data_IF_589454230220
#
_entry.id   IF_589454230220
#
_cell.length_a   1.000
_cell.length_b   1.000
_cell.length_c   1.000
_cell.angle_alpha   90.00
_cell.angle_beta   90.00
_cell.angle_gamma   90.00
#
_symmetry.space_group_name_H-M   'P 1'
#
loop_
_entity.id
_entity.type
_entity.pdbx_description
1 polymer ?
#
# COMPACT_ATOMS: atom_id res chain seq x y z
N UNK A 1 -14.02 -36.08 -4.15
CA UNK A 1 -14.52 -34.88 -4.01
C UNK A 1 -14.82 -34.43 -2.51
N UNK A 2 -13.58 -33.63 -2.25
CA UNK A 2 -14.32 -32.98 -0.65
C UNK A 2 -14.90 -32.14 -0.86
N UNK A 3 -16.83 -32.71 -0.40
CA UNK A 3 -17.59 -31.67 -0.48
C UNK A 3 -17.38 -30.41 0.52
N UNK A 4 -17.23 -30.46 1.67
CA UNK A 4 -16.58 -29.33 2.17
C UNK A 4 -15.58 -28.46 1.33
N UNK A 5 -14.51 -28.93 0.80
CA UNK A 5 -13.69 -28.10 0.16
C UNK A 5 -14.26 -27.14 -0.90
N UNK A 6 -15.59 -28.09 -1.75
CA UNK A 6 -16.01 -27.48 -2.82
C UNK A 6 -16.71 -26.69 -2.50
N UNK A 7 -17.60 -26.71 -1.49
CA UNK A 7 -18.50 -25.41 -1.30
C UNK A 7 -17.72 -24.33 -0.29
N UNK A 8 -16.31 -24.65 0.82
CA UNK A 8 -15.88 -23.50 0.83
C UNK A 8 -15.26 -23.12 -0.50
N UNK A 9 -14.76 -23.34 -1.42
CA UNK A 9 -13.86 -22.82 -2.46
C UNK A 9 -14.91 -21.98 -2.88
N UNK A 10 -16.19 -22.33 -3.37
CA UNK A 10 -17.38 -22.08 -3.56
C UNK A 10 -17.64 -20.53 -2.86
N UNK A 11 -17.56 -20.16 -1.67
CA UNK A 11 -18.36 -19.47 -0.63
C UNK A 11 -17.15 -18.45 -0.64
N UNK A 12 -16.09 -19.04 -0.83
CA UNK A 12 -14.59 -17.71 -1.11
C UNK A 12 -15.11 -17.13 -2.34
N UNK A 13 -15.11 -16.94 -3.11
CA UNK A 13 -15.34 -16.66 -3.98
C UNK A 13 -16.57 -15.68 -4.28
N UNK A 14 -17.80 -15.70 -3.23
CA UNK A 14 -18.48 -14.87 -2.86
C UNK A 14 -18.10 -13.58 -1.69
N UNK A 15 -17.73 -14.73 -0.90
CA UNK A 15 -16.63 -13.24 -0.21
C UNK A 15 -16.56 -12.83 -1.08
N UNK A 16 -15.27 -12.58 -1.83
CA UNK A 16 -14.59 -11.84 -2.33
C UNK A 16 -14.87 -10.69 -3.13
N UNK A 17 -16.33 -11.35 -3.87
CA UNK A 17 -17.74 -10.14 -4.37
C UNK A 17 -18.14 -9.51 -3.35
N UNK A 18 -18.82 -9.33 -2.33
CA UNK A 18 -18.81 -8.71 -1.14
C UNK A 18 -17.90 -8.01 -0.57
N UNK A 19 -17.12 -8.24 -1.15
CA UNK A 19 -16.05 -7.28 0.00
C UNK A 19 -15.12 -6.39 -0.74
N UNK A 20 -15.38 -6.57 -2.43
CA UNK A 20 -14.76 -6.05 -3.48
C UNK A 20 -15.81 -4.99 -3.99
N UNK A 21 -17.16 -5.17 -4.23
CA UNK A 21 -17.94 -4.45 -5.23
C UNK A 21 -18.77 -3.84 -4.06
N UNK A 22 -19.11 -3.07 -4.65
CA UNK A 22 -19.98 -1.86 -4.74
C UNK A 22 -21.80 -2.28 -4.70
N UNK A 23 -22.57 -1.72 -3.70
CA UNK A 23 -24.24 -2.47 -3.67
C UNK A 23 -24.45 -2.58 -4.95
N UNK A 24 -24.48 -1.78 -6.07
CA UNK A 24 -24.90 -2.16 -7.33
C UNK A 24 -24.10 -3.17 -7.88
N UNK A 25 -23.23 -3.45 -7.54
CA UNK A 25 -21.90 -4.37 -8.60
C UNK A 25 -22.41 -5.82 -7.88
N UNK A 26 -22.71 -5.88 -6.32
CA UNK A 26 -23.59 -7.04 -5.91
C UNK A 26 -25.05 -7.13 -6.23
N UNK A 27 -25.92 -6.21 -6.56
CA UNK A 27 -26.96 -6.81 -7.28
C UNK A 27 -26.69 -7.21 -8.72
N UNK A 28 -25.79 -6.59 -9.44
CA UNK A 28 -25.10 -6.69 -11.21
C UNK A 28 -24.84 -8.77 -10.96
N UNK A 29 -24.13 -8.76 -9.82
CA UNK A 29 -23.41 -10.40 -9.85
C UNK A 29 -24.66 -11.20 -9.66
N UNK A 30 -25.77 -10.77 -8.58
CA UNK A 30 -26.95 -11.72 -8.21
C UNK A 30 -27.52 -11.98 -9.76
N UNK A 31 -27.94 -10.65 -9.90
CA UNK A 31 -28.82 -10.65 -11.63
C UNK A 31 -28.36 -11.55 -12.47
N UNK A 32 -26.58 -11.93 -13.02
CA UNK A 32 -26.13 -12.57 -13.56
C UNK A 32 -26.35 -13.70 -13.41
N UNK A 33 -26.91 -13.82 -12.04
CA UNK A 33 -26.42 -15.62 -11.45
C UNK A 33 -28.06 -15.84 -12.03
N UNK A 34 -29.38 -15.29 -11.61
CA UNK A 34 -30.63 -15.53 -11.72
C UNK A 34 -30.84 -15.13 -12.84
N UNK A 35 -30.58 -14.64 -13.95
CA UNK A 35 -30.76 -14.47 -15.28
C UNK A 35 -30.86 -15.85 -16.35
N UNK A 36 -30.14 -17.29 -15.68
CA UNK A 36 -29.82 -18.12 -15.91
C UNK A 36 -30.83 -18.97 -16.03
N UNK A 37 -31.57 -19.71 -16.64
CA UNK A 37 -32.95 -21.14 -16.38
C UNK A 37 -32.13 -22.28 -15.32
N UNK A 38 -30.73 -22.31 -15.07
CA UNK A 38 -29.77 -23.37 -14.47
C UNK A 38 -29.14 -22.43 -13.37
N UNK A 39 -29.18 -22.13 -12.12
CA UNK A 39 -28.64 -21.05 -11.41
C UNK A 39 -27.76 -21.49 -10.89
N UNK A 40 -27.40 -23.14 -11.22
CA UNK A 40 -25.81 -23.35 -10.50
C UNK A 40 -24.83 -23.18 -12.40
N UNK A 41 -25.28 -23.33 -13.47
CA UNK A 41 -25.00 -22.63 -14.76
C UNK A 41 -24.50 -21.23 -14.63
N UNK A 42 -25.50 -20.47 -13.96
CA UNK A 42 -25.57 -19.06 -13.89
C UNK A 42 -24.16 -18.30 -12.80
N UNK A 43 -24.06 -19.32 -11.87
CA UNK A 43 -23.19 -19.35 -10.97
C UNK A 43 -21.47 -19.54 -11.45
N UNK A 44 -21.58 -20.75 -12.00
CA UNK A 44 -20.62 -21.50 -12.43
C UNK A 44 -20.07 -20.02 -14.14
N UNK A 45 -21.10 -19.61 -14.92
CA UNK A 45 -20.41 -18.68 -15.79
C UNK A 45 -20.40 -17.18 -14.91
N UNK A 46 -20.69 -16.74 -13.84
CA UNK A 46 -19.86 -15.65 -13.51
C UNK A 46 -18.83 -15.88 -12.31
N UNK A 47 -18.76 -17.39 -12.17
CA UNK A 47 -16.97 -17.25 -11.73
C UNK A 47 -16.59 -17.07 -13.05
N UNK A 48 -16.47 -17.84 -13.83
CA UNK A 48 -15.53 -17.61 -15.33
C UNK A 48 -15.22 -16.19 -15.75
N UNK A 49 -16.48 -15.31 -15.09
CA UNK A 49 -15.91 -13.98 -15.63
C UNK A 49 -14.92 -13.59 -14.47
N UNK A 50 -14.82 -13.68 -13.62
CA UNK A 50 -13.73 -13.46 -12.06
C UNK A 50 -12.81 -14.02 -12.23
N UNK A 51 -12.59 -14.79 -13.31
CA UNK A 51 -10.93 -15.58 -13.72
C UNK A 51 -11.17 -17.16 -12.86
N UNK A 52 -12.18 -17.41 -12.92
CA UNK A 52 -12.37 -18.77 -12.06
C UNK A 52 -11.94 -19.53 -13.60
N UNK A 53 -10.81 -20.61 -13.45
CA UNK A 53 -10.50 -21.51 -14.10
C UNK A 53 -11.77 -22.88 -13.84
N UNK A 54 -10.94 -24.48 -14.63
CA UNK A 54 -11.38 -25.53 -13.76
C UNK A 54 -11.25 -25.22 -12.03
N UNK A 55 -11.91 -25.78 -11.27
CA UNK A 55 -12.14 -26.14 -9.78
C UNK A 55 -11.63 -27.49 -9.93
N UNK A 56 -10.43 -27.13 -9.08
CA UNK A 56 -9.76 -28.55 -8.21
C UNK A 56 -10.88 -29.23 -6.74
N UNK A 57 -10.89 -30.08 -6.54
CA UNK A 57 -12.09 -30.06 -5.27
C UNK A 57 -11.46 -31.47 -4.59
N UNK A 58 -9.79 -31.30 -4.42
CA UNK A 58 -9.34 -32.09 -3.41
C UNK A 58 -8.76 -31.13 -2.28
N UNK A 59 -8.71 -31.41 -1.21
CA UNK A 59 -8.40 -30.70 -0.10
C UNK A 59 -6.83 -30.71 0.07
N UNK A 60 -6.11 -31.46 -0.21
CA UNK A 60 -4.80 -31.78 0.39
C UNK A 60 -4.25 -31.11 -1.69
N UNK A 61 -4.57 -31.06 -2.39
CA UNK A 61 -3.90 -30.59 -3.84
C UNK A 61 -4.13 -28.87 -3.74
N UNK A 62 -5.77 -28.49 -3.32
CA UNK A 62 -6.01 -26.89 -3.07
C UNK A 62 -5.09 -26.52 -2.16
N UNK A 63 -4.63 -27.08 -1.24
CA UNK A 63 -3.98 -26.62 -0.12
C UNK A 63 -2.38 -26.82 -0.04
N UNK A 64 -2.07 -27.73 -0.70
CA UNK A 64 -0.20 -28.06 -0.61
C UNK A 64 0.25 -26.79 -0.92
N UNK A 65 0.22 -25.48 -1.32
CA UNK A 65 0.99 -24.75 -1.97
C UNK A 65 1.36 -23.68 -0.27
N UNK A 66 0.32 -24.00 0.78
CA UNK A 66 0.38 -22.96 2.17
C UNK A 66 1.24 -24.28 3.07
N UNK A 67 1.62 -25.53 2.27
CA UNK A 67 2.72 -26.65 3.04
C UNK A 67 4.11 -25.96 2.76
N UNK A 68 4.17 -24.90 1.92
CA UNK A 68 5.70 -24.55 1.60
C UNK A 68 5.84 -23.67 2.33
N UNK A 69 7.52 -24.15 2.67
CA UNK A 69 8.42 -23.34 3.59
C UNK A 69 9.09 -22.29 3.14
N UNK A 70 9.28 -22.25 1.32
CA UNK A 70 10.44 -21.69 0.82
C UNK A 70 9.97 -19.86 1.16
N UNK A 71 11.45 -19.35 1.42
CA UNK A 71 10.91 -17.45 1.27
C UNK A 71 10.39 -17.18 -0.05
N UNK A 72 9.24 -16.95 -0.78
CA UNK A 72 9.11 -15.92 -2.13
C UNK A 72 7.99 -15.30 -1.68
N UNK A 73 7.96 -14.16 -2.39
CA UNK A 73 7.37 -12.93 -2.03
C UNK A 73 5.78 -12.86 -2.87
N UNK A 74 5.26 -14.24 -3.50
CA UNK A 74 3.65 -14.63 -3.84
C UNK A 74 2.79 -14.12 -3.03
N UNK A 75 1.69 -14.40 -3.69
CA UNK A 75 0.05 -14.08 -2.71
C UNK A 75 0.14 -15.49 -2.15
N UNK A 76 0.33 -16.01 -2.05
CA UNK A 76 0.33 -17.89 -1.66
C UNK A 76 1.15 -17.86 -0.26
N UNK A 77 2.90 -17.22 -0.16
CA UNK A 77 3.09 -16.75 1.01
C UNK A 77 2.07 -15.94 1.66
N UNK A 78 1.99 -14.84 1.21
CA UNK A 78 0.94 -14.03 2.17
C UNK A 78 -0.37 -15.12 2.65
N UNK A 79 -0.93 -15.52 2.19
CA UNK A 79 -2.12 -16.69 2.75
C UNK A 79 -1.28 -17.48 3.66
N UNK A 80 -0.39 -18.30 3.60
CA UNK A 80 0.17 -19.12 4.38
C UNK A 80 0.60 -18.33 5.98
N UNK A 81 0.98 -16.97 5.39
CA UNK A 81 1.21 -15.98 7.03
C UNK A 81 -0.04 -15.89 7.27
N UNK A 82 -0.94 -15.56 6.79
CA UNK A 82 -2.46 -15.20 7.41
C UNK A 82 -3.20 -16.18 7.98
N UNK A 83 -3.12 -17.55 7.49
CA UNK A 83 -3.34 -18.42 7.82
C UNK A 83 -3.08 -19.17 8.96
N UNK A 84 -1.42 -19.06 9.43
CA UNK A 84 -0.81 -19.01 10.80
C UNK A 84 -1.03 -18.66 11.65
N UNK A 85 -1.48 -16.94 11.34
CA UNK A 85 -1.90 -16.18 12.49
C UNK A 85 -3.70 -16.45 12.98
N UNK A 86 -3.76 -17.10 12.35
CA UNK A 86 -5.71 -17.21 12.29
C UNK A 86 -5.29 -18.33 12.89
N UNK A 87 -4.29 -20.05 12.74
CA UNK A 87 -4.47 -20.85 13.28
C UNK A 87 -3.81 -20.78 15.07
N UNK A 88 -3.24 -19.77 15.09
CA UNK A 88 -2.31 -19.32 16.32
C UNK A 88 -2.42 -18.71 17.18
N UNK A 89 -3.47 -17.38 16.36
CA UNK A 89 -4.00 -16.47 17.31
C UNK A 89 -5.25 -15.73 17.37
N UNK A 90 -5.52 -15.83 15.93
CA UNK A 90 -6.99 -15.37 15.78
C UNK A 90 -8.17 -16.08 16.31
N UNK A 91 -8.09 -17.29 15.90
CA UNK A 91 -9.05 -17.99 16.08
C UNK A 91 -10.10 -17.70 14.90
N UNK A 92 -10.48 -16.79 13.89
CA UNK A 92 -11.51 -16.11 13.32
C UNK A 92 -11.54 -17.33 11.75
N UNK A 93 -12.49 -17.79 12.03
CA UNK A 93 -12.28 -19.45 10.84
C UNK A 93 -13.98 -18.78 10.75
N UNK A 94 -14.26 -18.30 8.99
CA UNK A 94 -15.43 -18.16 8.29
C UNK A 94 -16.34 -19.59 8.01
N UNK A 95 -16.78 -20.08 8.94
CA UNK A 95 -17.97 -21.26 9.35
C UNK A 95 -18.92 -21.41 8.48
N UNK A 96 -19.65 -22.18 8.15
CA UNK A 96 -21.01 -22.36 7.24
C UNK A 96 -21.86 -22.47 8.28
N UNK A 97 -22.09 -22.96 9.00
CA UNK A 97 -22.64 -23.70 10.33
C UNK A 97 -24.33 -23.03 10.73
N UNK A 98 -24.07 -21.75 10.41
CA UNK A 98 -25.37 -20.99 10.35
C UNK A 98 -26.66 -21.36 9.47
N UNK A 99 -28.25 -21.09 9.85
CA UNK A 99 -28.94 -21.45 9.28
C UNK A 99 -28.89 -20.46 8.25
N UNK A 100 -28.84 -19.66 7.97
CA UNK A 100 -28.65 -18.26 7.50
C UNK A 100 -27.73 -18.18 6.45
N UNK A 101 -26.47 -19.24 6.79
CA UNK A 101 -25.74 -19.42 5.56
C UNK A 101 -26.17 -19.97 4.26
N UNK A 102 -26.00 -19.94 3.30
CA UNK A 102 -26.85 -20.38 1.40
C UNK A 102 -25.96 -21.62 1.90
N UNK A 103 -25.08 -22.00 2.37
CA UNK A 103 -24.23 -23.47 2.22
C UNK A 103 -23.62 -23.91 3.98
N UNK A 104 -23.90 -25.29 4.12
CA UNK A 104 -24.32 -25.64 5.60
C UNK A 104 -23.29 -27.10 5.26
N UNK A 105 -21.87 -26.72 5.14
CA UNK A 105 -21.13 -27.84 4.91
C UNK A 105 -19.82 -27.95 5.04
N UNK A 106 -19.35 -26.36 5.34
CA UNK A 106 -17.94 -26.60 6.43
C UNK A 106 -18.11 -25.59 7.34
N UNK A 107 -17.84 -26.55 8.56
CA UNK A 107 -17.80 -26.48 9.69
C UNK A 107 -16.76 -25.99 10.73
N UNK A 108 -16.03 -25.52 11.71
CA UNK A 108 -15.12 -25.42 12.27
C UNK A 108 -14.03 -26.34 12.28
N UNK A 109 -14.64 -27.54 12.27
CA UNK A 109 -13.06 -28.66 12.07
C UNK A 109 -12.58 -28.89 10.95
N UNK A 110 -13.19 -28.20 9.87
CA UNK A 110 -12.78 -28.08 8.20
C UNK A 110 -11.39 -27.21 7.92
N UNK A 111 -11.50 -26.47 9.19
CA UNK A 111 -10.32 -25.12 9.42
C UNK A 111 -9.23 -25.69 10.48
N UNK A 112 -9.46 -26.65 11.10
CA UNK A 112 -8.88 -27.29 11.95
C UNK A 112 -7.81 -28.23 11.62
N UNK A 113 -8.31 -29.10 11.06
CA UNK A 113 -7.92 -30.04 9.88
C UNK A 113 -6.87 -29.13 8.73
N UNK A 114 -7.44 -28.28 8.31
CA UNK A 114 -6.62 -26.70 7.55
C UNK A 114 -5.39 -26.77 8.06
N UNK A 115 -5.08 -26.33 9.39
CA UNK A 115 -4.49 -26.05 10.36
C UNK A 115 -3.35 -26.39 10.78
N UNK A 116 -3.69 -28.11 10.69
CA UNK A 116 -3.02 -29.31 10.90
C UNK A 116 -2.38 -29.75 10.08
N UNK A 117 -2.75 -29.95 8.97
CA UNK A 117 -2.25 -30.59 7.63
C UNK A 117 -1.23 -29.62 7.20
N UNK A 118 -1.18 -28.33 7.37
CA UNK A 118 -0.11 -26.78 7.04
C UNK A 118 1.03 -26.75 7.98
N UNK A 119 0.47 -26.60 9.15
CA UNK A 119 1.45 -26.27 10.31
C UNK A 119 1.69 -27.79 11.52
N UNK A 120 1.41 -28.66 11.05
CA UNK A 120 1.70 -29.83 12.00
C UNK A 120 1.03 -29.91 12.96
N UNK A 121 0.57 -31.74 13.54
CA UNK A 121 -0.50 -32.19 14.25
C UNK A 121 -1.04 -31.57 15.82
N UNK A 122 0.16 -30.82 16.25
CA UNK A 122 -0.32 -30.08 17.50
C UNK A 122 -1.10 -29.08 17.58
N UNK A 123 -1.43 -28.42 16.02
CA UNK A 123 -2.42 -27.40 16.11
C UNK A 123 -4.47 -27.79 15.88
N UNK A 124 -4.30 -28.73 16.82
CA UNK A 124 -5.62 -28.86 17.87
C UNK A 124 -6.37 -28.04 18.25
N UNK A 125 -8.09 -28.01 18.19
CA UNK A 125 -8.75 -26.88 18.64
C UNK A 125 -9.04 -26.45 19.93
N UNK A 126 -8.14 -27.27 20.74
CA UNK A 126 -7.94 -26.90 22.31
C UNK A 126 -6.75 -26.05 22.02
N UNK A 127 -6.17 -26.56 21.50
CA UNK A 127 -4.50 -25.78 21.63
C UNK A 127 -5.01 -24.05 20.75
N UNK A 128 -5.92 -23.93 19.58
CA UNK A 128 -6.08 -23.00 18.69
C UNK A 128 -7.19 -22.02 20.06
N UNK A 129 -8.24 -22.78 20.23
CA UNK A 129 -9.11 -21.76 22.03
C UNK A 129 -8.13 -21.63 22.97
N UNK A 130 -7.33 -21.97 22.93
CA UNK A 130 -6.24 -21.70 24.23
C UNK A 130 -5.62 -20.42 24.32
N UNK A 131 -4.58 -20.62 22.70
CA UNK A 131 -4.34 -19.29 22.13
C UNK A 131 -4.69 -18.32 21.91
N UNK A 132 -5.79 -18.38 21.00
CA UNK A 132 -7.35 -17.37 20.92
C UNK A 132 -7.35 -16.55 22.69
N UNK A 133 -7.68 -17.52 23.54
CA UNK A 133 -8.28 -16.62 24.22
C UNK A 133 -7.10 -15.73 24.97
N UNK A 134 -5.68 -16.44 24.94
CA UNK A 134 -4.69 -15.72 25.40
C UNK A 134 -4.54 -14.29 24.82
N UNK A 135 -4.62 -14.45 23.95
CA UNK A 135 -4.98 -12.79 22.59
C UNK A 135 -5.95 -12.11 23.03
N UNK A 136 -7.20 -12.74 23.26
CA UNK A 136 -8.25 -11.84 23.54
C UNK A 136 -8.56 -10.95 24.95
N UNK A 137 -7.45 -12.18 25.90
CA UNK A 137 -7.38 -11.40 27.48
C UNK A 137 -5.88 -10.09 27.43
N UNK A 138 -5.19 -10.13 26.22
CA UNK A 138 -3.68 -9.43 26.21
C UNK A 138 -4.62 -8.14 25.61
N UNK A 139 -5.11 -8.50 24.71
CA UNK A 139 -5.94 -6.82 23.82
C UNK A 139 -7.54 -6.37 24.13
N UNK A 140 -8.02 -7.41 25.42
CA UNK A 140 -9.30 -7.08 25.86
C UNK A 140 -10.45 -7.12 25.01
N UNK A 141 -10.23 -8.05 24.20
CA UNK A 141 -11.42 -8.77 23.01
C UNK A 141 -11.77 -7.66 22.21
N UNK A 142 -13.46 -7.69 22.51
CA UNK A 142 -14.41 -6.82 21.85
C UNK A 142 -14.60 -5.57 22.40
N UNK A 143 -13.63 -5.33 24.06
CA UNK A 143 -13.73 -3.86 24.87
C UNK A 143 -12.50 -3.44 24.73
N UNK A 144 -12.11 -3.41 23.62
CA UNK A 144 -10.35 -3.05 24.07
C UNK A 144 -10.45 -1.27 24.86
N UNK A 145 -9.53 -1.45 26.01
CA UNK A 145 -9.22 -0.33 26.25
C UNK A 145 -8.09 0.89 25.61
N UNK A 146 -9.24 1.47 24.29
CA UNK A 146 -8.24 2.62 23.83
C UNK A 146 -8.81 3.76 23.62
N UNK A 147 -8.09 4.70 23.34
CA UNK A 147 -8.20 6.51 23.52
C UNK A 147 -7.89 6.51 21.97
N UNK A 148 -8.77 7.73 21.51
CA UNK A 148 -8.13 7.83 20.13
C UNK A 148 -8.18 7.69 19.35
N UNK A 149 -8.99 6.32 19.18
CA UNK A 149 -9.33 5.61 17.90
C UNK A 149 -11.17 5.63 17.44
N UNK A 150 -10.62 5.86 15.90
CA UNK A 150 -12.33 6.10 15.18
C UNK A 150 -12.42 5.02 14.09
N UNK A 151 -13.06 3.84 14.72
CA UNK A 151 -13.99 2.56 14.14
C UNK A 151 -14.56 2.61 12.81
N UNK A 152 -14.25 2.27 11.82
CA UNK A 152 -15.55 2.86 10.64
C UNK A 152 -15.38 1.19 10.02
N UNK A 153 -16.55 0.51 9.98
CA UNK A 153 -17.25 -0.34 9.37
C UNK A 153 -18.47 -0.17 8.33
N UNK A 154 -17.89 -1.09 7.13
CA UNK A 154 -19.16 -0.84 6.22
C UNK A 154 -20.63 -2.02 6.33
N UNK A 155 -21.61 -1.52 6.52
CA UNK A 155 -23.01 -1.97 7.12
C UNK A 155 -22.88 -3.47 6.43
N UNK A 156 -21.85 -3.76 4.91
CA UNK A 156 -22.23 -4.69 4.15
C UNK A 156 -21.30 -6.02 4.26
N UNK A 157 -19.53 -5.81 5.05
CA UNK A 157 -18.56 -6.04 5.31
C UNK A 157 -18.55 -7.25 5.88
N UNK A 158 -18.43 -8.54 5.50
CA UNK A 158 -18.82 -9.49 6.10
C UNK A 158 -17.47 -9.58 7.50
N UNK A 159 -16.59 -8.86 7.34
CA UNK A 159 -15.58 -8.75 8.97
C UNK A 159 -16.05 -7.74 9.67
N UNK A 160 -17.40 -7.13 9.51
CA UNK A 160 -17.82 -5.95 10.71
C UNK A 160 -17.57 -6.39 12.02
N UNK A 161 -18.56 -7.87 12.12
CA UNK A 161 -18.41 -8.80 13.22
C UNK A 161 -17.25 -9.22 13.83
N UNK A 162 -15.99 -8.89 13.32
CA UNK A 162 -15.11 -9.37 13.65
C UNK A 162 -14.24 -7.70 14.95
N UNK A 163 -15.38 -6.80 15.03
CA UNK A 163 -15.01 -5.97 15.32
C UNK A 163 -16.02 -4.98 16.46
N UNK A 164 -15.73 -3.93 16.62
CA UNK A 164 -16.69 -2.99 17.43
C UNK A 164 -17.93 -3.04 16.69
N UNK A 165 -19.34 -3.05 17.33
CA UNK A 165 -20.54 -2.15 17.08
C UNK A 165 -20.96 -1.33 17.84
N UNK A 166 -20.37 -0.76 18.79
CA UNK A 166 -20.87 0.43 19.43
C UNK A 166 -19.64 1.20 19.61
N UNK A 167 -19.98 2.54 20.01
CA UNK A 167 -18.73 3.23 20.62
C UNK A 167 -18.07 2.58 21.95
N UNK A 168 -16.85 2.15 21.57
CA UNK A 168 -15.65 1.59 22.69
C UNK A 168 -15.58 2.40 24.13
N UNK A 169 -15.86 3.82 23.93
CA UNK A 169 -15.93 5.17 24.48
C UNK A 169 -16.47 6.27 24.49
N UNK A 170 -16.60 7.40 25.19
CA UNK A 170 -16.62 8.92 24.15
C UNK A 170 -15.40 9.21 23.72
N UNK A 171 -14.32 8.58 23.78
CA UNK A 171 -12.78 9.39 23.17
C UNK A 171 -13.15 8.39 21.77
N UNK A 172 -13.30 7.18 21.70
CA UNK A 172 -13.24 6.11 20.53
C UNK A 172 -14.64 5.67 20.10
N UNK A 173 -14.93 6.70 18.94
CA UNK A 173 -16.20 6.13 18.13
C UNK A 173 -16.26 5.06 17.26
N UNK A 174 -17.61 4.36 17.32
CA UNK A 174 -17.44 3.29 16.03
C UNK A 174 -18.52 3.76 14.94
N UNK A 175 -18.51 3.77 14.04
CA UNK A 175 -19.17 3.97 13.18
C UNK A 175 -19.50 2.75 12.02
N UNK A 176 -20.82 2.64 11.59
CA UNK A 176 -20.80 1.30 10.85
C UNK A 176 -22.02 2.27 9.77
N UNK A 177 -21.00 2.03 8.60
CA UNK A 177 -21.58 2.95 7.35
C UNK A 177 -22.52 2.41 6.57
N UNK A 178 -23.70 2.64 6.24
CA UNK A 178 -24.64 2.02 5.45
C UNK A 178 -24.17 2.07 4.10
N UNK A 179 -24.99 0.17 3.15
CA UNK A 179 -24.70 0.07 2.29
C UNK A 179 -23.25 0.33 1.74
N UNK A 180 -22.09 0.58 2.47
CA UNK A 180 -20.96 0.00 2.18
C UNK A 180 -20.02 -0.88 2.34
N UNK A 181 -19.24 -1.41 1.84
CA UNK A 181 -18.42 -2.70 1.93
C UNK A 181 -16.81 -2.77 2.83
N UNK A 182 -16.14 -3.53 2.63
CA UNK A 182 -14.24 -3.49 2.89
C UNK A 182 -13.97 -2.48 2.89
N UNK A 183 -13.34 -1.60 3.96
CA UNK A 183 -12.55 -1.13 3.21
C UNK A 183 -13.06 0.88 2.94
N UNK A 184 -14.34 0.70 2.63
CA UNK A 184 -14.87 1.95 1.31
C UNK A 184 -14.34 3.58 2.03
N UNK A 185 -13.86 3.57 3.46
CA UNK A 185 -13.44 4.61 3.53
C UNK A 185 -11.94 5.08 3.76
N UNK A 186 -10.83 4.53 2.90
CA UNK A 186 -9.61 4.13 2.52
C UNK A 186 -9.69 5.02 1.15
N UNK A 187 -10.32 4.87 0.51
CA UNK A 187 -10.64 6.17 -0.74
C UNK A 187 -10.36 7.10 -0.51
N UNK A 188 -9.67 8.26 -1.80
CA UNK A 188 -9.70 9.59 -1.37
C UNK A 188 -11.31 10.44 -1.37
N UNK A 189 -11.58 11.57 -0.29
CA UNK A 189 -12.86 11.81 -1.09
C UNK A 189 -13.39 12.05 -2.04
N UNK A 190 -14.70 11.93 -2.52
CA UNK A 190 -15.41 11.89 -3.48
C UNK A 190 -16.68 12.50 -3.76
N UNK A 191 -16.94 13.43 -5.25
CA UNK A 191 -18.32 14.07 -5.24
C UNK A 191 -19.16 13.03 -5.26
N UNK A 192 -19.06 11.56 -5.33
CA UNK A 192 -19.99 10.72 -5.92
C UNK A 192 -19.71 9.98 -4.26
N UNK A 193 -19.23 10.25 -3.14
CA UNK A 193 -19.58 9.35 -1.65
C UNK A 193 -21.28 9.38 -1.24
N UNK A 194 -21.29 8.48 -1.07
CA UNK A 194 -22.71 8.59 0.15
C UNK A 194 -22.31 9.87 0.88
N UNK A 195 -23.30 10.27 1.35
CA UNK A 195 -22.94 11.55 2.75
C UNK A 195 -22.84 11.13 3.72
N UNK A 196 -22.64 9.67 4.33
CA UNK A 196 -22.43 9.34 5.63
C UNK A 196 -21.17 9.02 5.36
N UNK A 197 -20.40 8.57 3.92
CA UNK A 197 -18.89 8.24 3.78
C UNK A 197 -18.28 9.69 3.70
N UNK A 198 -18.82 10.37 3.30
CA UNK A 198 -18.10 11.53 3.11
C UNK A 198 -17.86 12.76 4.35
N UNK A 199 -19.28 12.15 4.91
CA UNK A 199 -19.32 13.01 6.97
C UNK A 199 -17.90 11.55 7.65
N UNK A 200 -17.54 10.94 7.18
CA UNK A 200 -17.12 9.81 7.95
C UNK A 200 -15.74 10.11 7.24
N UNK A 201 -15.17 10.10 6.19
CA UNK A 201 -14.11 10.75 5.91
C UNK A 201 -13.38 11.86 6.24
N UNK A 202 -14.81 13.21 6.43
CA UNK A 202 -14.31 14.54 6.68
C UNK A 202 -14.04 14.27 8.13
N UNK A 203 -14.53 13.13 9.23
CA UNK A 203 -14.44 13.25 10.63
C UNK A 203 -12.80 13.19 10.66
N UNK A 204 -12.58 11.76 10.02
CA UNK A 204 -11.44 11.07 9.77
C UNK A 204 -10.02 12.37 9.53
N UNK A 205 -10.33 12.90 8.69
CA UNK A 205 -9.53 13.98 8.56
C UNK A 205 -9.32 14.97 9.44
N UNK A 206 -10.46 15.32 9.89
CA UNK A 206 -10.49 16.31 11.46
C UNK A 206 -9.77 15.25 12.58
N UNK A 207 -9.85 14.56 12.76
CA UNK A 207 -9.35 13.51 14.04
C UNK A 207 -7.70 13.40 13.74
N UNK A 208 -7.40 13.27 12.42
CA UNK A 208 -6.04 13.38 12.25
C UNK A 208 -5.41 14.39 12.34
N UNK A 209 -6.17 15.54 12.27
CA UNK A 209 -5.43 16.73 12.61
C UNK A 209 -5.60 17.03 13.81
N UNK A 210 -6.25 16.72 14.26
CA UNK A 210 -6.87 17.39 16.10
C UNK A 210 -5.82 16.09 16.82
N UNK A 211 -5.62 14.29 16.53
CA UNK A 211 -4.29 14.08 17.55
C UNK A 211 -3.09 14.30 16.96
N UNK A 212 -2.83 14.81 15.02
CA UNK A 212 -1.67 14.53 15.51
C UNK A 212 -1.21 16.46 15.77
N UNK A 213 -2.35 17.36 16.09
CA UNK A 213 -1.60 18.37 16.87
C UNK A 213 -1.53 17.84 18.66
N UNK A 214 -2.44 17.31 19.27
CA UNK A 214 -2.39 16.83 20.76
C UNK A 214 -0.66 16.35 20.95
N UNK A 215 -0.11 15.55 20.17
CA UNK A 215 0.85 15.00 20.26
C UNK A 215 2.08 15.84 20.25
N UNK A 216 1.84 17.75 19.68
CA UNK A 216 2.96 18.55 19.36
C UNK A 216 2.90 19.76 20.87
N UNK A 217 1.41 20.25 21.10
CA UNK A 217 0.98 20.62 22.13
C UNK A 217 0.84 19.68 24.01
N UNK A 218 1.12 18.08 23.48
CA UNK A 218 1.22 17.89 24.80
C UNK A 218 2.40 17.03 25.29
N UNK A 219 3.10 17.39 26.87
CA UNK A 219 4.14 16.90 27.40
C UNK A 219 3.54 15.20 27.66
N UNK A 220 4.37 15.27 26.05
CA UNK A 220 3.92 12.86 26.44
C UNK A 220 4.80 12.68 27.62
N UNK A 221 4.66 11.86 28.26
CA UNK A 221 5.29 10.90 29.95
C UNK A 221 6.41 10.45 28.60
N UNK A 222 7.32 10.41 29.76
CA UNK A 222 8.27 9.85 28.90
C UNK A 222 8.30 8.44 28.21
N UNK A 223 7.55 7.72 28.74
CA UNK A 223 6.84 6.75 28.53
C UNK A 223 6.42 6.60 27.09
N UNK A 224 5.56 7.52 26.69
CA UNK A 224 4.87 7.49 25.22
C UNK A 224 5.87 8.05 24.30
N UNK A 225 7.00 8.76 24.75
CA UNK A 225 7.80 8.82 23.65
C UNK A 225 8.78 7.68 23.69
N UNK A 226 9.49 6.73 24.50
CA UNK A 226 10.01 5.91 24.61
C UNK A 226 9.33 4.80 23.85
N UNK A 227 8.20 4.65 24.01
CA UNK A 227 7.40 3.56 23.27
C UNK A 227 7.55 3.56 21.43
N UNK A 228 6.97 5.12 21.28
CA UNK A 228 7.40 5.61 19.83
C UNK A 228 8.75 5.40 19.03
N UNK A 229 9.74 5.81 20.33
CA UNK A 229 10.91 5.27 20.03
C UNK A 229 11.84 3.49 19.53
N UNK A 230 10.90 2.89 20.81
CA UNK A 230 11.41 1.65 20.71
C UNK A 230 10.30 0.70 19.59
N UNK A 231 9.44 0.93 18.97
CA UNK A 231 8.33 0.87 17.99
C UNK A 231 8.97 0.69 16.14
N UNK A 232 9.73 2.44 16.65
CA UNK A 232 10.64 2.92 15.58
C UNK A 232 11.75 2.07 15.47
N UNK A 233 12.43 1.67 16.27
CA UNK A 233 13.64 1.53 16.24
C UNK A 233 13.43 -0.32 15.81
N UNK A 234 12.07 -1.25 16.07
CA UNK A 234 12.07 -2.52 15.69
C UNK A 234 11.55 -1.94 14.33
N UNK A 235 10.58 -1.03 13.77
CA UNK A 235 10.04 -1.10 12.64
C UNK A 235 11.58 -0.76 11.50
N UNK A 236 12.30 0.12 12.12
CA UNK A 236 13.86 0.55 11.24
C UNK A 236 14.80 -0.72 11.36
N UNK A 237 14.87 -1.97 12.36
CA UNK A 237 15.58 -3.05 12.63
C UNK A 237 15.82 -3.52 10.95
N UNK A 238 14.64 -3.84 9.98
CA UNK A 238 14.62 -4.17 8.69
C UNK A 238 15.44 -3.50 7.68
N UNK A 239 15.79 -2.03 8.03
CA UNK A 239 16.89 -1.28 7.59
C UNK A 239 18.27 -1.45 8.23
N UNK A 240 19.07 -2.02 9.30
CA UNK A 240 19.97 -2.48 9.51
C UNK A 240 20.67 -3.78 8.94
N UNK A 241 19.26 -4.35 8.29
CA UNK A 241 20.03 -6.11 7.99
C UNK A 241 20.40 -5.54 6.29
N UNK A 242 21.50 -6.41 6.58
CA UNK A 242 22.49 -6.27 5.29
C UNK A 242 22.44 -7.24 4.71
N UNK A 243 21.47 -8.41 5.03
CA UNK A 243 21.42 -9.51 4.45
C UNK A 243 21.02 -9.10 2.82
N UNK A 244 21.41 -10.22 2.23
CA UNK A 244 20.79 -10.21 0.46
C UNK A 244 19.75 -10.86 0.58
N UNK A 245 18.42 -10.23 0.53
CA UNK A 245 17.52 -10.68 -0.83
C UNK A 245 16.51 -9.01 -1.54
N UNK A 246 16.48 -9.09 -2.25
CA UNK A 246 15.99 -8.01 -3.33
C UNK A 246 14.29 -7.92 -3.13
N UNK A 247 13.84 -7.37 -1.74
CA UNK A 247 12.30 -7.13 -1.40
C UNK A 247 12.63 -5.11 -1.90
N UNK A 248 11.29 -4.81 -1.19
CA UNK A 248 11.17 -3.37 -0.76
C UNK A 248 12.03 -2.55 0.25
N UNK A 249 12.25 -3.27 1.13
CA UNK A 249 12.55 -2.74 2.58
C UNK A 249 14.31 -2.69 2.17
N UNK A 250 15.36 -3.31 1.21
CA UNK A 250 16.23 -2.76 0.92
C UNK A 250 16.64 -1.36 -0.27
N UNK A 251 15.32 -1.65 -0.71
CA UNK A 251 14.98 -0.42 -1.69
C UNK A 251 15.23 0.98 -0.97
N UNK A 252 14.07 0.69 -0.19
CA UNK A 252 13.98 2.12 0.78
C UNK A 252 15.52 2.02 1.69
N UNK A 253 15.91 1.04 2.16
CA UNK A 253 17.41 1.20 2.22
C UNK A 253 18.89 1.82 1.85
N UNK A 254 18.57 1.55 0.41
CA UNK A 254 19.53 2.09 -0.92
C UNK A 254 19.29 3.65 -0.97
N UNK A 255 17.97 3.64 -0.86
CA UNK A 255 17.27 5.21 -1.24
C UNK A 255 17.42 6.25 -0.01
N UNK A 256 17.67 5.76 1.83
CA UNK A 256 17.78 6.25 2.99
C UNK A 256 19.21 7.05 2.76
N UNK A 257 20.00 5.84 2.40
CA UNK A 257 21.66 5.75 2.09
C UNK A 257 21.85 6.79 1.44
N UNK A 258 21.63 6.92 -0.01
CA UNK A 258 21.46 7.97 -0.94
C UNK A 258 21.09 9.38 -0.18
N UNK A 259 20.20 9.66 0.51
CA UNK A 259 19.64 10.52 1.20
C UNK A 259 20.41 11.56 2.18
N UNK A 260 21.20 10.45 3.01
CA UNK A 260 22.35 10.64 3.92
C UNK A 260 23.89 10.81 3.52
N UNK A 261 23.60 10.41 2.51
CA UNK A 261 25.46 10.41 1.86
C UNK A 261 25.24 11.14 0.68
N UNK A 262 24.19 11.51 -0.20
CA UNK A 262 24.61 12.54 -0.67
C UNK A 262 23.62 13.72 -1.23
N UNK A 263 21.84 13.48 -1.04
CA UNK A 263 21.20 14.76 -1.07
C UNK A 263 20.88 15.55 -0.08
N UNK A 264 20.76 14.88 0.92
CA UNK A 264 20.54 15.95 2.33
C UNK A 264 18.86 16.36 2.13
N UNK A 265 18.30 15.86 1.17
CA UNK A 265 16.98 16.17 1.38
C UNK A 265 15.83 15.08 2.00
N UNK A 266 15.36 15.65 3.15
CA UNK A 266 14.25 15.23 3.93
C UNK A 266 12.81 15.61 4.00
N UNK A 267 12.01 14.94 4.22
CA UNK A 267 10.67 15.36 3.75
C UNK A 267 10.10 15.47 5.09
N UNK A 268 10.21 16.87 5.67
CA UNK A 268 9.88 17.59 7.02
C UNK A 268 8.81 17.98 7.21
N UNK A 269 8.58 17.88 8.59
CA UNK A 269 6.98 18.25 8.89
C UNK A 269 6.93 19.30 9.76
N UNK A 270 8.17 20.54 9.68
CA UNK A 270 8.29 21.50 10.20
C UNK A 270 7.15 22.43 9.44
N UNK A 271 6.81 22.89 8.36
CA UNK A 271 6.01 23.82 8.27
C UNK A 271 4.55 23.80 8.51
N UNK A 272 4.24 25.13 8.95
CA UNK A 272 3.06 25.53 9.75
C UNK A 272 1.61 25.36 8.79
N UNK A 273 2.22 24.68 7.34
CA UNK A 273 1.21 23.91 6.47
C UNK A 273 0.96 22.69 6.50
N UNK A 274 1.96 22.17 7.15
CA UNK A 274 1.95 20.56 7.15
C UNK A 274 0.94 20.07 8.60
N UNK A 275 0.28 19.33 8.34
CA UNK A 275 -0.87 18.74 9.20
C UNK A 275 -0.09 18.06 10.38
N UNK A 276 1.00 17.35 10.04
CA UNK A 276 1.87 16.76 11.07
C UNK A 276 2.85 17.53 11.27
N UNK A 277 3.36 17.98 12.81
CA UNK A 277 4.55 18.58 13.19
C UNK A 277 5.51 17.52 14.18
N UNK A 278 5.95 16.32 13.83
CA UNK A 278 6.66 15.13 14.49
C UNK A 278 8.40 14.98 13.66
N UNK A 279 8.54 15.53 13.10
CA UNK A 279 9.45 15.01 12.25
C UNK A 279 10.38 16.42 11.68
N UNK A 280 11.15 16.60 12.06
CA UNK A 280 12.32 17.89 11.80
C UNK A 280 13.38 16.96 11.57
N UNK A 281 14.41 17.73 10.94
CA UNK A 281 15.42 17.13 10.20
C UNK A 281 15.88 16.69 11.14
N UNK A 282 16.46 16.81 12.47
CA UNK A 282 17.29 16.02 12.99
C UNK A 282 16.59 14.59 13.60
N UNK A 283 15.40 14.40 13.46
CA UNK A 283 14.61 13.07 13.37
C UNK A 283 15.52 11.83 12.08
N UNK A 284 15.89 12.33 10.85
CA UNK A 284 16.12 12.50 9.95
C UNK A 284 17.15 11.98 10.04
N UNK A 285 18.63 13.07 10.89
CA UNK A 285 19.54 12.60 11.00
C UNK A 285 20.22 11.41 12.05
N UNK A 286 18.86 11.28 13.06
CA UNK A 286 19.46 10.64 13.82
C UNK A 286 18.98 9.10 13.51
N UNK A 287 18.20 9.08 12.97
CA UNK A 287 17.90 8.09 11.67
C UNK A 287 18.81 7.42 10.82
N UNK A 288 19.43 8.30 10.12
CA UNK A 288 20.74 8.30 9.35
C UNK A 288 21.98 7.84 9.74
N UNK A 289 21.88 8.00 11.60
CA UNK A 289 23.08 7.91 12.40
C UNK A 289 22.91 6.12 12.94
N UNK A 290 21.45 6.00 13.16
CA UNK A 290 20.77 4.75 13.42
C UNK A 290 21.26 3.35 12.82
N UNK A 291 20.51 3.66 11.20
CA UNK A 291 20.88 2.79 10.30
C UNK A 291 22.60 2.26 9.63
N UNK A 292 23.12 3.59 9.95
CA UNK A 292 24.26 3.41 8.78
C UNK A 292 25.66 3.86 9.36
N UNK A 293 25.37 4.41 11.59
CA UNK A 293 26.58 4.37 12.10
C UNK A 293 27.03 5.65 12.51
N UNK A 294 27.58 6.26 13.55
CA UNK A 294 27.89 7.35 14.19
C UNK A 294 28.19 8.22 13.55
N UNK A 295 28.86 7.80 12.44
CA UNK A 295 29.46 9.16 11.93
C UNK A 295 28.54 10.18 11.17
N UNK A 296 27.23 9.72 10.45
CA UNK A 296 26.26 10.38 10.05
C UNK A 296 25.63 11.20 10.97
N UNK A 297 26.37 12.19 11.25
CA UNK A 297 26.44 13.04 12.12
C UNK A 297 25.61 14.58 10.90
N UNK A 298 24.94 15.84 11.27
CA UNK A 298 24.23 16.36 10.80
C UNK A 298 25.71 17.17 9.49
N UNK A 299 26.93 17.49 10.06
CA UNK A 299 27.79 17.97 9.61
C UNK A 299 28.27 17.34 8.50
N UNK A 300 28.42 15.72 8.56
CA UNK A 300 28.63 15.05 7.92
C UNK A 300 27.91 15.35 6.19
N UNK A 301 26.59 15.17 6.70
CA UNK A 301 25.59 14.93 5.80
C UNK A 301 25.69 16.09 4.82
N UNK A 302 25.55 17.42 5.28
CA UNK A 302 25.72 18.76 5.17
C UNK A 302 27.12 19.06 3.83
N UNK A 303 28.49 18.18 4.61
CA UNK A 303 29.61 18.21 3.91
C UNK A 303 29.19 17.40 2.43
N UNK A 304 28.52 15.95 2.99
CA UNK A 304 28.62 15.28 1.51
C UNK A 304 27.73 16.12 0.48
N UNK A 305 26.48 16.48 1.25
CA UNK A 305 25.37 17.27 0.18
C UNK A 305 26.01 18.70 -0.67
N UNK A 306 26.93 19.01 0.07
CA UNK A 306 27.84 20.34 -0.51
C UNK A 306 29.40 19.84 -1.42
N UNK A 307 29.35 18.32 -1.40
CA UNK A 307 30.12 18.07 -2.40
C UNK A 307 29.68 17.31 -3.53
N UNK A 308 28.49 16.75 -3.68
CA UNK A 308 27.43 16.72 -4.67
C UNK A 308 26.98 17.70 -5.57
N UNK A 309 26.26 18.49 -4.49
CA UNK A 309 26.03 20.02 -5.18
C UNK A 309 27.31 21.16 -6.15
N UNK A 310 28.53 20.86 -5.40
CA UNK A 310 29.51 21.32 -5.96
C UNK A 310 29.74 20.76 -7.46
N UNK A 311 29.60 18.78 -7.55
CA UNK A 311 29.91 18.13 -8.41
C UNK A 311 28.82 18.53 -9.94
N UNK A 312 27.84 18.63 -9.13
CA UNK A 312 26.59 19.04 -10.20
C UNK A 312 26.08 20.02 -10.87
N UNK A 313 26.79 21.46 -9.76
CA UNK A 313 26.09 22.43 -9.61
C UNK A 313 25.08 22.71 -9.38
N UNK A 314 24.39 22.19 -8.20
CA UNK A 314 23.30 22.06 -7.35
C UNK A 314 21.97 22.00 -8.70
N UNK A 315 20.95 23.49 -8.27
CA UNK A 315 20.11 23.31 -8.31
C UNK A 315 19.77 24.18 -10.09
N UNK A 316 21.41 24.21 -10.42
CA UNK A 316 21.55 25.16 -11.69
C UNK A 316 22.40 24.85 -12.38
N UNK A 317 22.02 23.09 -12.77
CA UNK A 317 23.21 22.22 -13.15
C UNK A 317 23.69 22.59 -14.81
N UNK A 318 24.80 22.55 -15.39
CA UNK A 318 25.28 23.14 -16.23
C UNK A 318 24.87 21.63 -17.79
N UNK A 319 23.98 21.51 -18.06
CA UNK A 319 23.51 20.49 -18.30
C UNK A 319 22.84 21.68 -20.10
N UNK A 320 22.49 20.20 -21.29
CA UNK A 320 22.34 20.65 -22.56
C UNK A 320 21.33 19.83 -23.08
N UNK A 321 20.58 19.76 -23.83
CA UNK A 321 19.29 18.97 -24.17
C UNK A 321 18.71 17.78 -22.99
N UNK A 322 18.27 18.80 -22.00
CA UNK A 322 17.67 17.92 -20.81
C UNK A 322 16.04 18.37 -20.85
N UNK A 323 15.14 17.16 -20.80
CA UNK A 323 13.87 17.95 -20.54
C UNK A 323 13.17 17.06 -19.01
N UNK A 324 13.32 18.15 -18.50
CA UNK A 324 13.09 18.21 -16.90
C UNK A 324 11.57 18.08 -16.34
N UNK A 325 10.60 16.93 -15.95
CA UNK A 325 9.11 16.99 -15.43
C UNK A 325 9.69 16.57 -14.26
N UNK A 326 8.40 17.54 -13.60
CA UNK A 326 8.12 17.39 -12.37
C UNK A 326 6.02 17.14 -11.71
N UNK A 327 6.09 15.95 -10.78
CA UNK A 327 4.31 16.64 -10.80
C UNK A 327 4.49 18.28 -9.87
N UNK A 328 3.42 18.70 -9.62
CA UNK A 328 3.55 20.06 -8.91
C UNK A 328 2.71 18.81 -7.18
N UNK A 329 2.37 17.77 -7.28
CA UNK A 329 1.88 17.43 -5.74
C UNK A 329 3.31 16.50 -5.43
N UNK A 330 4.44 16.48 -6.03
CA UNK A 330 5.54 15.78 -6.27
C UNK A 330 6.57 16.42 -4.89
N UNK A 331 6.20 15.52 -3.73
CA UNK A 331 7.86 16.26 -2.57
C UNK A 331 8.68 16.31 -3.19
N UNK A 332 9.01 15.48 -3.66
CA UNK A 332 10.68 15.60 -4.39
C UNK A 332 10.72 16.61 -5.38
N UNK A 333 9.93 17.35 -5.90
CA UNK A 333 10.06 18.45 -6.65
C UNK A 333 11.19 19.12 -6.92
N UNK A 334 11.04 20.31 -5.30
CA UNK A 334 11.51 20.79 -4.56
C UNK A 334 13.28 21.00 -4.67
N UNK A 335 13.72 19.36 -4.75
CA UNK A 335 14.65 19.08 -5.18
C UNK A 335 15.46 19.35 -6.59
N UNK A 336 14.66 19.60 -7.34
CA UNK A 336 15.05 19.33 -8.81
C UNK A 336 14.94 21.05 -9.69
N UNK A 337 15.30 21.06 -11.09
CA UNK A 337 15.04 22.57 -11.29
C UNK A 337 13.21 23.01 -11.04
N UNK A 338 13.08 24.34 -11.01
CA UNK A 338 12.00 24.69 -10.60
C UNK A 338 11.30 25.61 -11.90
N UNK A 339 12.43 25.68 -13.06
CA UNK A 339 12.42 26.62 -14.05
C UNK A 339 13.37 26.24 -14.87
N UNK A 340 13.12 26.95 -16.58
CA UNK A 340 14.45 26.43 -17.82
C UNK A 340 15.45 26.73 -17.10
N UNK A 341 16.25 25.35 -17.19
CA UNK A 341 18.14 25.88 -16.88
C UNK A 341 18.69 26.47 -18.24
N UNK A 342 18.32 26.50 -19.48
CA UNK A 342 18.43 27.26 -20.51
C UNK A 342 17.52 27.09 -21.93
N UNK A 343 17.70 27.75 -22.89
CA UNK A 343 17.02 27.38 -23.54
C UNK A 343 17.19 26.16 -24.70
N UNK A 344 17.87 25.28 -24.51
CA UNK A 344 18.18 24.07 -24.82
C UNK A 344 17.40 22.93 -23.37
N UNK A 345 17.33 23.62 -22.23
CA UNK A 345 17.08 22.42 -21.42
C UNK A 345 16.00 23.13 -20.16
N UNK A 346 14.55 22.72 -21.06
CA UNK A 346 13.31 22.93 -20.59
C UNK A 346 13.19 21.96 -18.87
N UNK A 347 12.63 22.76 -18.17
CA UNK A 347 11.54 21.86 -16.72
C UNK A 347 9.60 22.77 -16.89
N UNK A 348 9.61 21.22 -16.78
CA UNK A 348 8.27 21.63 -16.56
C UNK A 348 7.15 20.61 -15.56
N UNK A 349 6.60 21.94 -14.80
CA UNK A 349 5.82 21.49 -13.60
C UNK A 349 4.74 21.05 -14.24
N UNK A 350 4.17 19.66 -13.72
CA UNK A 350 2.53 19.22 -14.10
C UNK A 350 1.53 19.57 -12.83
N UNK A 351 0.70 20.38 -13.13
CA UNK A 351 -0.25 20.83 -11.95
C UNK A 351 -1.23 19.58 -11.77
N UNK A 352 -1.42 19.00 -10.32
CA UNK A 352 -2.16 18.14 -9.56
C UNK A 352 -1.43 17.17 -10.23
N UNK A 353 0.00 16.88 -10.14
CA UNK A 353 0.25 15.53 -10.55
C UNK A 353 1.26 15.05 -9.62
N UNK A 354 1.63 14.12 -9.31
CA UNK A 354 2.75 13.36 -8.64
C UNK A 354 4.01 12.80 -9.58
N UNK A 355 4.63 11.98 -8.60
CA UNK A 355 5.91 11.56 -9.30
C UNK A 355 5.69 10.74 -10.16
N UNK A 356 6.94 10.56 -11.39
CA UNK A 356 6.42 9.66 -12.13
C UNK A 356 5.13 9.60 -12.82
N UNK A 357 4.06 10.73 -13.27
CA UNK A 357 2.94 10.82 -13.71
C UNK A 357 3.17 10.82 -14.90
N UNK A 358 4.28 11.15 -15.66
CA UNK A 358 4.49 11.45 -17.47
C UNK A 358 5.05 10.46 -17.72
N UNK A 359 5.91 9.50 -16.99
CA UNK A 359 6.55 8.28 -17.48
C UNK A 359 5.37 6.97 -18.41
N UNK A 360 3.95 7.09 -18.11
CA UNK A 360 3.47 6.44 -18.46
C UNK A 360 3.05 6.36 -19.90
N UNK A 361 2.39 5.53 -20.74
CA UNK A 361 2.13 6.04 -21.93
C UNK A 361 1.20 6.98 -22.25
N UNK A 362 0.65 7.56 -23.32
CA UNK A 362 -0.18 8.52 -23.41
C UNK A 362 -1.36 7.85 -23.63
N UNK A 363 -2.59 8.53 -22.89
CA UNK A 363 -3.69 7.79 -22.67
C UNK A 363 -4.96 9.06 -22.71
N UNK A 364 -5.92 8.34 -23.55
CA UNK A 364 -7.38 9.43 -23.90
C UNK A 364 -7.48 10.05 -22.34
N UNK A 365 -7.75 9.31 -21.05
CA UNK A 365 -7.94 9.25 -19.99
C UNK A 365 -6.70 10.42 -18.99
N UNK A 366 -5.81 10.49 -20.08
CA UNK A 366 -5.04 11.69 -18.90
C UNK A 366 -5.58 13.12 -19.08
N UNK A 367 -4.96 13.89 -18.16
CA UNK A 367 -5.63 15.24 -18.07
C UNK A 367 -4.79 15.75 -19.63
N UNK A 368 -5.70 17.38 -19.42
CA UNK A 368 -5.30 17.70 -20.62
C UNK A 368 -3.65 18.61 -20.69
N UNK A 369 -3.15 18.60 -19.59
CA UNK A 369 -1.93 19.41 -19.49
C UNK A 369 -0.35 18.28 -19.33
N UNK A 370 -0.90 17.08 -18.81
CA UNK A 370 -0.33 15.60 -19.19
C UNK A 370 0.06 15.41 -20.26
N UNK A 371 -1.17 15.22 -21.01
CA UNK A 371 -1.14 14.68 -22.49
C UNK A 371 -0.32 15.66 -23.54
N UNK A 372 -0.28 17.16 -23.45
CA UNK A 372 0.64 18.39 -23.96
C UNK A 372 1.57 17.66 -23.60
N UNK A 373 1.67 17.72 -21.70
CA UNK A 373 3.24 17.26 -21.91
C UNK A 373 4.02 16.14 -22.20
N UNK A 374 3.48 15.12 -22.28
CA UNK A 374 3.80 13.97 -22.90
C UNK A 374 3.92 14.24 -24.68
N UNK A 375 3.41 15.00 -25.50
CA UNK A 375 3.51 15.72 -26.36
C UNK A 375 4.47 16.22 -27.35
N UNK A 376 4.62 17.09 -26.29
CA UNK A 376 5.90 18.23 -26.09
C UNK A 376 7.37 17.23 -25.50
N UNK A 377 7.63 16.58 -24.90
CA UNK A 377 8.43 15.27 -24.37
C UNK A 377 8.95 14.58 -26.18
N UNK A 378 7.61 14.05 -26.07
CA UNK A 378 8.08 12.99 -27.96
C UNK A 378 8.80 14.21 -28.93
N UNK A 379 8.36 15.32 -29.00
CA UNK A 379 8.41 16.21 -29.71
C UNK A 379 10.20 16.39 -29.58
N UNK A 380 10.16 17.21 -28.31
CA UNK A 380 11.60 17.34 -28.20
C UNK A 380 12.97 15.86 -28.27
N UNK A 381 12.47 14.91 -28.01
CA UNK A 381 13.20 13.95 -28.04
C UNK A 381 13.43 13.52 -29.65
N UNK A 382 11.97 13.52 -30.73
CA UNK A 382 12.14 13.69 -31.85
C UNK A 382 13.31 14.57 -32.58
N UNK A 383 12.95 15.72 -31.87
CA UNK A 383 14.12 16.85 -32.57
C UNK A 383 15.94 16.70 -32.06
N UNK A 384 15.94 16.06 -30.78
CA UNK A 384 16.91 15.81 -30.52
C UNK A 384 17.60 14.71 -31.26
N UNK A 385 17.15 13.38 -31.77
CA UNK A 385 17.35 12.09 -32.42
C UNK A 385 18.07 12.76 -34.21
N UNK A 386 16.54 13.70 -34.49
CA UNK A 386 16.60 13.89 -35.54
C UNK A 386 18.75 14.84 -36.09
N UNK A 387 18.55 15.98 -34.91
CA UNK A 387 19.85 17.01 -34.62
C UNK A 387 20.96 15.34 -34.69
N UNK A 388 20.77 14.66 -33.85
CA UNK A 388 22.04 14.04 -34.10
C UNK A 388 22.43 13.00 -35.25
N UNK A 389 20.92 12.69 -36.52
CA UNK A 389 21.24 12.09 -37.42
C UNK A 389 21.55 13.20 -38.59
N UNK A 390 21.52 14.71 -38.45
CA UNK A 390 22.23 15.25 -39.10
C UNK A 390 23.08 15.89 -39.28
N UNK A 391 23.72 16.19 -37.84
CA UNK A 391 25.30 15.51 -37.23
C UNK A 391 26.05 14.46 -37.84
N UNK A 392 25.71 13.38 -37.75
CA UNK A 392 26.46 12.22 -38.26
C UNK A 392 26.32 12.26 -40.00
N UNK A 393 25.10 12.84 -40.74
CA UNK A 393 25.70 12.88 -42.05
C UNK A 393 26.55 14.00 -42.35
N UNK A 394 26.97 14.99 -41.81
CA UNK A 394 27.81 16.12 -41.79
C UNK A 394 29.10 15.67 -41.55
N UNK A 395 29.74 14.65 -40.80
CA UNK A 395 30.96 14.29 -40.64
C UNK A 395 30.95 13.48 -41.93
N UNK A 396 30.67 12.39 -42.74
CA UNK A 396 30.81 11.94 -43.55
C UNK A 396 31.55 13.22 -45.08
N UNK A 397 32.32 13.53 -45.14
CA UNK A 397 32.86 14.13 -46.39
C UNK A 397 33.68 12.80 -47.08
N UNK A 398 33.63 12.88 -48.13
CA UNK A 398 34.62 11.37 -48.95
C UNK A 398 36.06 11.92 -48.81
N UNK A 399 36.71 11.13 -48.48
CA UNK A 399 38.24 11.58 -48.86
C UNK A 399 38.43 11.18 -50.16
N UNK A 400 38.83 12.79 -51.18
CA UNK A 400 39.15 12.33 -52.45
C UNK A 400 40.45 11.39 -53.19
N UNK A 401 39.77 10.76 -53.74
CA UNK A 401 41.02 10.10 -54.73
C UNK A 401 41.72 11.27 -55.15
N UNK A 402 42.75 10.86 -54.92
CA UNK A 402 44.24 11.22 -55.59
C UNK A 402 44.55 10.28 -56.47
N UNK A 403 44.76 10.92 -57.09
CA UNK A 403 45.36 10.48 -58.97
C UNK A 403 46.99 9.66 -59.40
#
# INVERSE_FOLDING_TARGET
>A
MNVQNFFQTMSGFLAVVVQSLSWAGIEGFCSGMLGNDDPLVGYAQNLKILGGGCLTVDFEEDNKVLRDTAWPADESQMMRRWIYQTCNEFGWFQTSTSSKHPFNYFPVEFFINLCQYVFGEEFVGEKIEQNTCLINAKFDGLEPKIKNVYLTHGQLDPWRAAGAQKNINDDSLTVILPNHSHCSDFGSMNVNDSPDLYISKLRIKTLVKKWGKLSSEGKGNVTQQRLLKYSRQEDNKVLRDTAWPADESQMMRRWIYQTCNEFGWFQTSTSSKHPFNYFPVEFFINLCQYVFGEEFVGEKIEQNTCLINAKFDGLEPKIKNVYLTHGQLDPWRAAGAQKNINDDSLTVILPNHSHCSDFGSMNVNDSLDLYISKLRIKAYVKNLIGLIKFRAAAVATPIGSIK
#
